data_IF_076013355281
#
_entry.id   IF_076013355281
#
_cell.length_a   1.000
_cell.length_b   1.000
_cell.length_c   1.000
_cell.angle_alpha   90.00
_cell.angle_beta   90.00
_cell.angle_gamma   90.00
#
_symmetry.space_group_name_H-M   'P 1'
#
loop_
_entity.id
_entity.type
_entity.pdbx_description
1 polymer ?
#
# COMPACT_ATOMS: atom_id res chain seq x y z
N UNK A 1 4.03 20.22 -15.80
CA UNK A 1 2.89 20.41 -15.24
C UNK A 1 2.61 20.71 -14.07
N UNK A 2 1.28 21.43 -13.96
CA UNK A 2 0.26 22.33 -13.49
C UNK A 2 -0.03 20.58 -11.98
N UNK A 3 -0.11 21.29 -10.66
CA UNK A 3 -1.05 20.32 -9.87
C UNK A 3 -2.14 19.95 -10.34
N UNK A 4 -3.16 20.84 -10.12
CA UNK A 4 -4.23 20.33 -11.04
C UNK A 4 -4.53 19.61 -12.45
N UNK A 5 -3.29 19.72 -13.40
CA UNK A 5 -3.53 18.40 -14.23
C UNK A 5 -2.75 17.14 -13.65
N UNK A 6 -1.83 17.43 -13.02
CA UNK A 6 -1.62 15.57 -12.67
C UNK A 6 -2.58 14.91 -11.41
N UNK A 7 -3.13 16.03 -11.14
CA UNK A 7 -4.16 14.91 -10.15
C UNK A 7 -5.30 14.63 -10.84
N UNK A 8 -5.63 15.14 -12.30
CA UNK A 8 -6.42 14.39 -13.12
C UNK A 8 -5.79 13.27 -14.09
N UNK A 9 -4.68 13.55 -14.18
CA UNK A 9 -3.50 12.41 -14.73
C UNK A 9 -3.89 11.24 -13.83
N UNK A 10 -3.28 11.39 -12.28
CA UNK A 10 -3.69 10.21 -11.65
C UNK A 10 -5.06 9.82 -11.44
N UNK A 11 -6.10 10.44 -11.67
CA UNK A 11 -7.01 10.26 -10.70
C UNK A 11 -7.32 10.36 -9.60
N UNK A 12 -6.55 11.48 -9.18
CA UNK A 12 -6.48 11.90 -7.73
C UNK A 12 -5.45 11.12 -6.06
N UNK A 13 -5.47 11.85 -4.88
CA UNK A 13 -4.92 11.13 -4.41
C UNK A 13 -5.71 10.76 -3.11
N UNK A 14 -5.86 9.71 -2.17
CA UNK A 14 -6.59 9.65 -1.15
C UNK A 14 -6.58 9.91 0.14
N UNK A 15 -7.09 10.62 0.88
CA UNK A 15 -6.37 10.97 2.18
C UNK A 15 -6.99 10.57 3.39
N UNK A 16 -6.58 8.82 3.88
CA UNK A 16 -6.91 8.69 4.89
C UNK A 16 -6.77 9.37 6.23
N UNK A 17 -7.72 9.50 7.21
CA UNK A 17 -8.11 10.13 8.14
C UNK A 17 -7.01 9.50 9.66
N UNK A 18 -6.44 8.50 9.06
CA UNK A 18 -5.98 7.93 10.19
C UNK A 18 -4.75 7.54 9.84
N UNK A 19 -4.00 8.45 8.73
CA UNK A 19 -2.24 8.28 8.58
C UNK A 19 -2.02 9.19 8.62
N UNK A 20 -0.50 10.11 8.61
CA UNK A 20 0.02 10.68 8.44
C UNK A 20 0.60 11.31 6.78
N UNK A 21 0.00 10.94 5.99
CA UNK A 21 0.24 10.73 5.03
C UNK A 21 -0.93 10.81 4.09
N UNK A 22 -0.67 10.82 2.46
CA UNK A 22 -2.00 10.32 1.64
C UNK A 22 -1.74 9.23 1.00
N UNK A 23 -2.46 8.59 0.44
CA UNK A 23 -2.14 7.45 -0.60
C UNK A 23 -3.13 7.12 -1.63
N UNK A 24 -2.31 6.54 -2.36
CA UNK A 24 -2.71 5.74 -3.83
C UNK A 24 -3.12 4.46 -3.62
N UNK A 25 -4.58 4.77 -3.80
CA UNK A 25 -5.55 3.13 -3.96
C UNK A 25 -5.69 2.75 -5.15
N UNK A 26 -5.60 1.16 -5.48
CA UNK A 26 -6.57 0.67 -6.19
C UNK A 26 -8.10 0.12 -6.12
N UNK A 27 -8.49 -0.08 -6.90
CA UNK A 27 -9.57 -1.25 -6.70
C UNK A 27 -9.14 -2.62 -5.94
N UNK A 28 -9.83 -3.12 -4.87
CA UNK A 28 -9.68 -4.63 -4.17
C UNK A 28 -9.88 -5.45 -4.97
N UNK A 29 -10.97 -5.29 -6.17
CA UNK A 29 -10.83 -6.21 -7.01
C UNK A 29 -10.33 -6.46 -8.28
N UNK A 30 -8.85 -6.24 -8.05
CA UNK A 30 -7.75 -5.91 -9.42
C UNK A 30 -6.95 -6.43 -8.10
N UNK A 31 -6.78 -6.84 -7.30
CA UNK A 31 -5.58 -7.89 -6.87
C UNK A 31 -5.44 -8.87 -7.27
N UNK A 32 -4.50 -9.19 -7.41
CA UNK A 32 -3.92 -10.93 -7.94
C UNK A 32 -4.36 -11.84 -7.60
N UNK A 33 -3.19 -11.76 -5.94
CA UNK A 33 -3.48 -12.36 -4.99
C UNK A 33 -4.56 -12.39 -4.34
N UNK A 34 -5.11 -11.00 -3.99
CA UNK A 34 -5.95 -11.12 -2.90
C UNK A 34 -7.28 -11.51 -3.29
N UNK A 35 -7.77 -11.51 -4.36
CA UNK A 35 -8.95 -11.96 -5.18
C UNK A 35 -8.61 -13.73 -5.18
N UNK A 36 -7.55 -14.63 -5.28
CA UNK A 36 -7.52 -15.44 -4.98
C UNK A 36 -7.81 -16.42 -3.43
N UNK A 37 -7.01 -15.37 -2.52
CA UNK A 37 -6.92 -15.71 -0.83
C UNK A 37 -8.33 -14.99 -0.30
N UNK A 38 -9.32 -14.34 -0.79
CA UNK A 38 -10.89 -14.00 -0.79
C UNK A 38 -11.44 -15.04 -0.76
N UNK A 39 -11.14 -16.25 -1.17
CA UNK A 39 -11.61 -17.39 -1.74
C UNK A 39 -11.54 -18.50 -0.03
N UNK A 40 -10.52 -18.54 0.50
CA UNK A 40 -9.61 -19.22 1.15
C UNK A 40 -10.24 -18.75 2.68
N UNK A 41 -11.03 -19.30 3.51
CA UNK A 41 -11.06 -19.02 4.98
C UNK A 41 -10.02 -18.86 5.60
N UNK A 42 -9.55 -18.21 6.30
CA UNK A 42 -8.94 -18.00 7.51
C UNK A 42 -7.58 -17.16 6.78
N UNK A 43 -7.62 -17.10 5.57
CA UNK A 43 -6.69 -15.87 4.59
C UNK A 43 -7.23 -14.31 5.08
N UNK A 44 -5.73 -13.71 5.54
CA UNK A 44 -6.22 -11.80 5.89
C UNK A 44 -7.27 -11.26 4.92
N UNK A 45 -7.20 -11.79 3.53
CA UNK A 45 -8.53 -11.04 1.70
C UNK A 45 -9.62 -11.78 2.34
N UNK A 46 -10.35 -13.05 3.20
CA UNK A 46 -11.61 -13.55 3.04
C UNK A 46 -12.27 -12.37 3.65
N UNK A 47 -11.92 -11.60 4.66
CA UNK A 47 -12.31 -10.45 5.58
C UNK A 47 -12.29 -9.06 5.11
N UNK A 48 -11.94 -8.86 3.83
CA UNK A 48 -11.08 -7.43 3.29
C UNK A 48 -12.34 -6.60 3.37
N UNK A 49 -11.56 -5.44 4.37
CA UNK A 49 -12.23 -4.12 4.41
C UNK A 49 -12.43 -3.49 3.24
N UNK A 50 -11.82 -3.39 2.09
CA UNK A 50 -11.66 -2.87 0.86
C UNK A 50 -12.62 -3.34 0.23
N UNK A 51 -13.32 -3.96 0.68
CA UNK A 51 -14.92 -4.84 -0.29
C UNK A 51 -16.15 -4.55 0.42
N UNK A 52 -15.93 -3.99 1.47
CA UNK A 52 -17.17 -3.44 2.42
C UNK A 52 -17.31 -2.45 2.44
N UNK A 53 -18.74 -1.73 3.55
CA UNK A 53 -18.35 -0.68 4.03
C UNK A 53 -17.97 0.56 2.84
N UNK A 54 -17.75 1.84 2.78
CA UNK A 54 -17.60 2.68 2.36
C UNK A 54 -16.73 2.59 1.00
N UNK A 55 -16.05 1.52 0.47
CA UNK A 55 -15.69 1.08 -0.80
C UNK A 55 -16.58 0.55 -1.50
N UNK A 56 -17.61 0.47 -0.83
CA UNK A 56 -18.42 -0.21 -1.95
C UNK A 56 -19.74 1.35 -2.63
N UNK A 57 -19.37 2.39 -2.61
CA UNK A 57 -19.89 3.57 -2.43
C UNK A 57 -19.52 3.98 -3.99
N UNK A 58 -20.56 4.34 -5.05
CA UNK A 58 -20.35 4.44 -6.20
C UNK A 58 -19.07 5.42 -6.63
N UNK A 59 -19.05 6.52 -6.08
CA UNK A 59 -17.90 7.59 -5.77
C UNK A 59 -17.02 7.36 -5.77
N UNK A 60 -16.47 5.92 -4.56
CA UNK A 60 -15.20 5.57 -4.25
C UNK A 60 -14.92 4.40 -5.54
N UNK A 61 -15.56 3.72 -6.06
CA UNK A 61 -15.28 2.74 -6.90
C UNK A 61 -15.29 3.12 -8.09
N UNK A 62 -16.06 4.77 -8.68
CA UNK A 62 -15.47 5.52 -10.04
C UNK A 62 -14.31 6.49 -9.68
N UNK A 63 -13.65 6.43 -8.65
CA UNK A 63 -12.57 7.20 -8.17
C UNK A 63 -10.99 6.34 -7.83
N UNK A 64 -11.27 4.39 -7.46
CA UNK A 64 -10.48 3.60 -7.40
C UNK A 64 -10.70 3.03 -9.36
N UNK A 65 -11.58 3.27 -9.84
CA UNK A 65 -11.53 2.75 -11.33
C UNK A 65 -10.07 3.42 -12.18
N UNK A 66 -11.02 5.22 -11.80
CA UNK A 66 -9.41 5.91 -12.67
C UNK A 66 -8.33 5.92 -12.68
N UNK A 67 -8.15 5.42 -10.86
CA UNK A 67 -6.86 5.13 -10.65
C UNK A 67 -6.16 3.92 -11.19
N UNK A 68 -6.97 2.91 -11.12
CA UNK A 68 -6.67 1.61 -12.01
C UNK A 68 -6.16 1.84 -13.10
N UNK A 69 -6.64 2.93 -14.45
CA UNK A 69 -6.55 2.84 -15.57
C UNK A 69 -5.12 3.92 -15.99
N UNK A 70 -5.23 4.93 -14.74
CA UNK A 70 -4.47 5.98 -14.62
C UNK A 70 -3.21 5.59 -14.95
N UNK A 71 -2.69 3.65 -14.20
CA UNK A 71 -1.30 3.83 -14.02
C UNK A 71 -0.81 3.12 -15.43
N UNK A 72 -1.02 3.56 -16.40
CA UNK A 72 -0.77 2.95 -17.33
C UNK A 72 -0.53 4.10 -18.36
N UNK A 73 -0.86 5.06 -17.87
CA UNK A 73 -1.01 6.52 -18.57
C UNK A 73 0.80 6.89 -19.00
N UNK A 74 1.45 7.42 -19.95
CA UNK A 74 2.82 7.52 -20.00
C UNK A 74 3.63 8.49 -18.78
N UNK A 75 2.55 9.69 -18.79
CA UNK A 75 2.59 10.24 -17.45
C UNK A 75 2.47 10.50 -16.39
N UNK A 76 2.00 9.21 -16.21
CA UNK A 76 1.42 9.21 -14.52
C UNK A 76 2.64 9.66 -13.55
N UNK A 77 3.84 8.98 -13.96
CA UNK A 77 4.92 8.50 -12.96
C UNK A 77 5.96 10.37 -12.64
N UNK A 78 5.53 11.37 -13.65
CA UNK A 78 5.51 12.73 -14.11
C UNK A 78 4.42 13.58 -13.08
N UNK A 79 3.32 13.03 -12.91
CA UNK A 79 2.35 13.63 -12.01
C UNK A 79 2.24 13.09 -10.79
N UNK A 80 2.61 11.98 -10.47
CA UNK A 80 2.70 11.34 -9.22
C UNK A 80 3.68 12.13 -8.62
N UNK A 81 4.94 12.02 -9.13
CA UNK A 81 5.98 13.18 -8.66
C UNK A 81 5.50 14.22 -8.28
N UNK A 82 4.87 14.94 -8.79
CA UNK A 82 4.44 16.15 -8.54
C UNK A 82 3.82 16.16 -7.36
N UNK A 83 2.51 15.29 -7.23
CA UNK A 83 1.73 14.93 -6.30
C UNK A 83 2.49 14.73 -4.56
N UNK A 84 2.96 13.82 -5.14
CA UNK A 84 3.75 13.13 -4.29
C UNK A 84 5.59 13.87 -2.95
N UNK A 85 5.84 15.01 -4.10
CA UNK A 85 6.92 15.86 -3.79
C UNK A 85 6.93 16.78 -2.21
N UNK A 86 5.64 17.04 -2.17
CA UNK A 86 5.61 17.90 -1.40
C UNK A 86 5.39 17.22 0.56
N UNK A 87 4.89 15.78 0.28
CA UNK A 87 4.62 14.89 0.66
C UNK A 87 5.78 13.96 2.02
N UNK A 88 5.62 14.44 3.77
CA UNK A 88 6.93 13.78 4.38
C UNK A 88 6.78 12.24 4.10
N UNK A 89 5.41 11.48 4.14
CA UNK A 89 4.59 10.36 4.39
C UNK A 89 3.60 10.03 3.18
N UNK A 90 4.29 9.09 2.55
CA UNK A 90 3.08 8.11 1.20
C UNK A 90 2.83 7.07 1.54
N UNK A 91 1.68 6.13 1.36
CA UNK A 91 1.15 5.26 1.08
C UNK A 91 0.69 4.51 -0.27
N UNK A 92 1.39 3.19 -0.32
CA UNK A 92 0.85 2.64 -2.01
C UNK A 92 -0.10 1.79 -1.25
N UNK A 93 -1.36 1.77 -1.76
CA UNK A 93 -2.04 0.57 -1.79
C UNK A 93 -2.81 0.57 -0.29
N UNK A 94 -3.33 2.00 -0.23
CA UNK A 94 -4.58 1.23 1.28
C UNK A 94 -5.38 0.24 1.27
N UNK A 95 -5.83 0.37 -0.54
CA UNK A 95 -6.49 -0.97 -0.57
C UNK A 95 -6.05 -0.98 -2.67
N UNK A 96 -6.06 -2.21 -2.96
CA UNK A 96 -5.39 -2.56 -4.43
C UNK A 96 -4.20 -3.26 -3.51
N UNK A 97 -3.20 -3.75 -4.63
CA UNK A 97 -2.11 -3.81 -4.86
C UNK A 97 -1.25 -3.83 -5.97
N UNK A 98 -0.03 -4.08 -6.18
CA UNK A 98 0.96 -3.87 -7.47
C UNK A 98 0.01 -4.64 -8.48
N UNK A 99 -0.05 -4.33 -9.69
CA UNK A 99 -0.77 -4.92 -11.05
C UNK A 99 0.39 -5.73 -11.93
N UNK A 100 1.76 -5.36 -12.34
CA UNK A 100 2.36 -5.53 -13.02
C UNK A 100 3.98 -5.31 -12.35
N UNK A 101 5.06 -5.82 -12.64
CA UNK A 101 6.49 -5.63 -12.57
C UNK A 101 6.88 -3.91 -13.51
N UNK A 102 6.05 -3.55 -14.47
CA UNK A 102 6.06 -1.89 -14.68
C UNK A 102 5.09 -1.50 -13.78
N UNK A 103 4.35 -2.00 -13.39
CA UNK A 103 3.73 -0.70 -11.99
C UNK A 103 4.62 -0.34 -11.12
N UNK A 104 5.27 -1.41 -10.79
CA UNK A 104 6.48 -1.27 -9.14
C UNK A 104 7.22 -0.75 -9.96
N UNK A 105 7.83 -0.83 -10.96
CA UNK A 105 9.11 -0.06 -11.68
C UNK A 105 8.91 1.36 -11.73
N UNK A 106 7.45 1.56 -11.82
CA UNK A 106 7.12 3.30 -12.12
C UNK A 106 7.04 3.33 -10.55
N UNK A 107 6.75 3.06 -9.55
CA UNK A 107 6.76 3.30 -7.80
C UNK A 107 8.28 3.85 -7.78
N UNK A 108 9.16 2.91 -8.65
CA UNK A 108 10.54 2.99 -8.32
C UNK A 108 10.78 4.54 -8.42
N UNK A 109 10.63 5.21 -9.92
CA UNK A 109 10.70 6.03 -10.55
C UNK A 109 10.29 6.48 -9.76
N UNK A 110 9.23 6.66 -9.04
CA UNK A 110 8.01 7.99 -8.32
C UNK A 110 9.20 8.40 -6.84
N UNK A 111 9.71 7.00 -5.76
CA UNK A 111 10.41 7.25 -5.22
C UNK A 111 11.59 7.88 -5.16
N UNK A 112 12.30 7.55 -6.82
CA UNK A 112 13.93 8.03 -6.53
C UNK A 112 13.65 9.37 -6.90
N UNK A 113 12.53 10.41 -7.22
CA UNK A 113 12.34 11.80 -7.64
C UNK A 113 12.15 12.00 -6.19
N UNK A 114 11.54 11.93 -5.53
CA UNK A 114 10.74 12.28 -4.34
C UNK A 114 11.50 11.95 -3.11
N UNK A 115 13.00 11.91 -2.32
CA UNK A 115 13.77 11.39 -1.75
C UNK A 115 13.60 12.43 -0.43
N UNK A 116 12.36 12.85 -0.33
CA UNK A 116 12.37 13.48 1.11
C UNK A 116 11.13 13.51 1.39
N UNK A 117 10.37 12.29 0.58
CA UNK A 117 9.29 11.49 0.96
C UNK A 117 9.45 10.01 1.72
N UNK A 118 8.99 9.99 2.84
CA UNK A 118 9.19 8.04 3.04
C UNK A 118 7.90 7.56 2.35
N UNK A 119 8.35 6.17 1.50
CA UNK A 119 7.38 5.54 0.98
C UNK A 119 7.42 4.41 1.99
N UNK A 120 5.44 3.83 1.66
CA UNK A 120 5.45 2.55 2.35
C UNK A 120 4.49 2.11 1.29
N UNK A 121 4.87 0.38 1.17
CA UNK A 121 3.97 -0.42 0.44
C UNK A 121 4.28 -1.54 0.63
N UNK A 122 2.46 -1.56 1.11
CA UNK A 122 2.51 -3.24 1.34
C UNK A 122 1.83 -3.81 0.68
N UNK A 123 2.26 -5.12 0.06
CA UNK A 123 1.91 -6.07 -1.07
C UNK A 123 2.03 -7.75 -0.23
N UNK A 124 0.87 -8.35 -1.31
CA UNK A 124 0.92 -9.88 -0.60
C UNK A 124 1.27 -10.28 -2.04
N UNK A 125 1.63 -9.19 -3.36
CA UNK A 125 2.08 -9.94 -4.42
C UNK A 125 3.57 -10.51 -4.63
N UNK A 126 3.67 -11.72 -4.04
CA UNK A 126 4.82 -12.28 -4.07
C UNK A 126 5.70 -12.25 -4.90
N UNK A 127 5.39 -12.93 -6.17
CA UNK A 127 5.76 -13.06 -7.28
C UNK A 127 6.53 -12.03 -7.98
N UNK A 128 6.35 -10.51 -7.58
CA UNK A 128 7.22 -9.32 -8.10
C UNK A 128 8.40 -9.47 -7.02
N UNK A 129 8.43 -9.63 -5.71
CA UNK A 129 9.28 -9.59 -4.84
C UNK A 129 10.09 -10.30 -5.22
N UNK A 130 9.89 -11.82 -5.59
CA UNK A 130 10.87 -12.59 -5.68
C UNK A 130 11.63 -12.72 -6.69
N UNK A 131 11.29 -11.70 -7.86
CA UNK A 131 12.30 -11.22 -8.72
C UNK A 131 13.53 -9.65 -8.32
N UNK A 132 13.01 -9.93 -7.27
CA UNK A 132 13.86 -8.05 -6.78
C UNK A 132 14.73 -8.74 -6.15
N UNK A 133 15.89 -7.87 -6.02
CA UNK A 133 17.09 -8.17 -4.76
C UNK A 133 17.12 -6.68 -3.86
N UNK A 134 16.52 -6.82 -2.79
CA UNK A 134 16.63 -6.04 -1.94
C UNK A 134 17.88 -4.71 -2.04
N UNK A 135 18.38 -4.21 -2.70
CA UNK A 135 19.63 -3.39 -2.87
C UNK A 135 18.79 -2.64 -4.09
N UNK A 136 17.92 -3.29 -5.65
CA UNK A 136 17.06 -2.44 -5.52
C UNK A 136 16.16 -1.70 -5.71
N UNK A 137 15.71 -1.96 -4.15
CA UNK A 137 14.62 -1.32 -3.36
C UNK A 137 15.04 0.32 -3.42
N UNK A 138 14.60 1.27 -3.71
CA UNK A 138 14.98 3.00 -3.28
C UNK A 138 15.11 3.28 -1.81
N UNK A 139 15.77 4.04 -1.06
CA UNK A 139 16.21 4.23 -0.01
C UNK A 139 15.16 4.05 1.05
N UNK A 140 14.54 5.23 0.17
CA UNK A 140 13.06 6.20 0.91
C UNK A 140 11.95 5.29 0.53
N UNK A 141 11.75 3.96 0.30
CA UNK A 141 10.66 2.88 0.07
C UNK A 141 10.44 1.73 0.89
N UNK A 142 10.52 2.01 1.63
CA UNK A 142 9.88 0.31 2.51
C UNK A 142 8.52 -0.59 1.82
N UNK A 143 8.81 -2.04 0.99
CA UNK A 143 8.06 -2.87 0.65
C UNK A 143 7.70 -3.89 1.85
N UNK A 144 6.61 -4.13 2.31
CA UNK A 144 6.51 -5.03 3.34
C UNK A 144 5.19 -5.65 2.48
N UNK A 145 6.05 -7.30 2.41
CA UNK A 145 5.59 -8.42 2.20
C UNK A 145 4.12 -8.81 3.58
N UNK A 146 3.37 -8.89 2.83
CA UNK A 146 2.29 -8.99 4.17
C UNK A 146 1.87 -10.51 3.89
N UNK A 147 1.56 -10.80 4.96
CA UNK A 147 1.10 -12.10 5.46
C UNK A 147 -0.02 -13.05 4.40
N UNK A 148 -0.27 -13.88 4.06
CA UNK A 148 -1.75 -14.37 3.44
C UNK A 148 -2.80 -14.92 4.34
N UNK A 149 -2.14 -15.40 5.03
CA UNK A 149 -3.19 -15.95 6.46
C UNK A 149 -3.12 -15.25 7.51
N UNK A 150 -3.85 -15.32 8.54
CA UNK A 150 -4.42 -14.79 10.16
C UNK A 150 -3.15 -16.08 10.55
N UNK A 151 -2.57 -15.47 11.65
CA UNK A 151 -1.82 -15.70 12.64
C UNK A 151 -0.38 -16.48 12.22
N UNK A 152 -0.19 -16.36 10.74
CA UNK A 152 0.83 -16.81 9.93
C UNK A 152 2.28 -16.25 10.13
N UNK A 153 3.47 -17.23 10.97
CA UNK A 153 4.48 -16.59 10.93
C UNK A 153 5.04 -15.55 9.54
N UNK A 154 5.57 -14.36 9.47
CA UNK A 154 6.19 -13.75 8.83
C UNK A 154 7.25 -14.68 7.45
N UNK A 155 7.09 -14.27 6.26
CA UNK A 155 8.16 -14.76 5.22
C UNK A 155 9.11 -14.58 5.26
N UNK A 156 10.36 -15.30 5.24
CA UNK A 156 11.63 -15.75 5.39
C UNK A 156 12.69 -15.38 4.35
N UNK A 157 11.48 -15.24 2.79
CA UNK A 157 12.36 -14.31 1.71
C UNK A 157 12.75 -12.96 1.65
N UNK A 158 11.98 -12.33 2.67
CA UNK A 158 11.85 -10.86 2.29
C UNK A 158 12.06 -9.79 3.70
N UNK A 159 12.96 -8.75 3.67
CA UNK A 159 13.28 -8.51 5.08
C UNK A 159 11.93 -8.09 5.94
N UNK A 160 11.72 -6.81 5.33
CA UNK A 160 10.34 -6.44 5.79
C UNK A 160 9.09 -6.78 5.29
N UNK A 161 8.42 -7.25 7.08
CA UNK A 161 7.25 -7.69 6.26
C UNK A 161 5.83 -7.31 7.31
N UNK A 162 4.45 -7.87 7.14
CA UNK A 162 3.47 -7.56 8.04
C UNK A 162 2.25 -8.88 8.31
N UNK A 163 2.44 -8.96 9.42
CA UNK A 163 1.52 -9.74 10.12
C UNK A 163 0.17 -9.40 10.25
N UNK A 164 -0.88 -10.47 10.68
CA UNK A 164 -2.26 -10.43 11.14
C UNK A 164 -2.20 -11.33 12.33
N UNK A 165 -3.02 -11.27 13.22
CA UNK A 165 -2.58 -12.03 14.47
C UNK A 165 -4.20 -11.56 15.09
N UNK A 166 -5.00 -12.59 15.54
CA UNK A 166 -6.44 -12.75 16.14
C UNK A 166 -6.45 -12.77 17.40
N UNK A 167 -5.14 -13.02 18.09
CA UNK A 167 -5.15 -12.69 19.59
C UNK A 167 -3.82 -11.60 19.32
N UNK A 168 -3.48 -12.25 20.80
CA UNK A 168 -2.19 -10.63 21.49
C UNK A 168 -0.96 -11.45 20.32
N UNK A 169 -0.27 -10.04 20.93
CA UNK A 169 1.43 -9.94 20.28
C UNK A 169 1.07 -8.89 19.21
N UNK A 170 0.25 -8.37 19.26
CA UNK A 170 -0.22 -6.85 18.17
C UNK A 170 0.82 -5.76 18.51
N UNK A 171 1.90 -5.62 17.85
CA UNK A 171 2.68 -4.58 17.06
C UNK A 171 1.88 -3.25 16.73
N UNK A 172 0.96 -2.98 15.91
CA UNK A 172 0.54 -1.83 15.41
C UNK A 172 -0.10 -1.25 16.76
N UNK A 173 -0.23 0.11 17.36
CA UNK A 173 -0.55 0.34 18.44
C UNK A 173 -2.07 1.24 18.11
N UNK A 174 -2.40 1.40 16.94
CA UNK A 174 -3.40 2.25 16.34
C UNK A 174 -4.69 1.74 16.38
N UNK A 175 -5.05 0.88 17.27
CA UNK A 175 -6.32 0.73 17.73
C UNK A 175 -6.68 0.87 18.97
N UNK A 176 -5.22 0.87 20.13
CA UNK A 176 -5.45 1.91 21.48
C UNK A 176 -5.00 3.22 21.69
N UNK A 177 -5.05 3.61 19.92
CA UNK A 177 -5.61 5.13 19.73
C UNK A 177 -6.13 5.47 18.78
N UNK A 178 -7.57 4.96 19.14
CA UNK A 178 -9.11 5.37 18.23
C UNK A 178 -8.52 4.98 16.75
N UNK A 179 -7.85 4.12 16.65
CA UNK A 179 -7.27 3.64 15.29
C UNK A 179 -6.59 4.80 14.33
N UNK A 180 -6.16 5.53 15.19
CA UNK A 180 -4.95 6.21 14.07
C UNK A 180 -3.83 6.23 14.34
N UNK A 181 -2.57 6.35 13.47
CA UNK A 181 -1.41 6.27 13.42
C UNK A 181 -0.65 6.70 14.71
N UNK A 182 -1.03 8.43 14.63
CA UNK A 182 -0.74 9.22 15.48
C UNK A 182 0.73 9.50 15.25
N UNK A 183 1.51 9.60 16.31
CA UNK A 183 3.08 9.14 16.12
C UNK A 183 3.73 8.71 15.52
N UNK A 184 3.01 7.47 15.33
CA UNK A 184 3.57 5.96 15.07
C UNK A 184 3.83 6.04 13.72
N UNK A 185 5.25 5.38 12.98
CA UNK A 185 5.61 5.81 11.80
C UNK A 185 6.48 4.42 11.55
N UNK A 186 6.40 3.30 12.55
CA UNK A 186 6.98 1.55 12.41
C UNK A 186 6.58 1.29 10.60
N UNK A 187 5.64 1.47 9.81
CA UNK A 187 5.52 1.01 8.58
C UNK A 187 6.35 1.57 7.89
N UNK A 188 6.78 2.77 8.01
CA UNK A 188 7.88 3.48 6.94
C UNK A 188 9.46 3.35 8.04
N UNK A 189 9.44 2.25 8.81
CA UNK A 189 10.52 2.16 9.00
C UNK A 189 11.58 0.94 9.34
N UNK A 190 12.54 1.82 7.96
CA UNK A 190 13.47 -0.15 7.79
C UNK A 190 13.75 -0.80 9.47
N UNK A 191 14.19 -0.21 10.41
CA UNK A 191 14.56 -1.01 11.23
C UNK A 191 13.71 -1.83 12.13
N UNK A 192 12.77 -1.34 11.86
CA UNK A 192 11.12 -2.52 12.17
C UNK A 192 11.01 -3.43 11.20
N UNK A 193 11.37 -4.81 11.78
CA UNK A 193 11.29 -5.91 10.43
C UNK A 193 10.05 -6.33 10.03
N UNK A 194 8.93 -6.23 11.34
CA UNK A 194 7.79 -7.01 11.16
C UNK A 194 6.76 -5.68 11.62
N UNK A 195 5.38 -5.90 11.26
CA UNK A 195 4.60 -4.82 11.73
C UNK A 195 3.70 -5.86 12.03
N UNK A 196 2.97 -6.16 13.20
CA UNK A 196 1.73 -7.24 13.10
C UNK A 196 0.67 -6.26 14.02
N UNK A 197 -0.38 -6.45 12.99
CA UNK A 197 -1.86 -5.61 13.18
C UNK A 197 -3.01 -6.63 13.49
N UNK A 198 -3.82 -6.25 14.45
CA UNK A 198 -5.24 -7.02 14.84
C UNK A 198 -5.76 -7.36 13.89
N UNK A 199 -6.60 -8.57 13.85
CA UNK A 199 -7.58 -8.78 12.69
C UNK A 199 -8.54 -7.79 13.25
N UNK A 200 -9.13 -7.14 11.53
CA UNK A 200 -10.35 -6.37 11.96
C UNK A 200 -11.44 -7.14 11.64
#
# INVERSE_FOLDING_TARGET
MLKKEAEKIVGGLSKPSKMPGPAYNLPASACITGQKLAKIPGSVCSGCYALKGRYRFNNVQAALQRRLQAIESPEWVEAMIILIKPQKYFRWHDSGDIQSLKHLENIFRVCRATPGTSHWLPTREAQFLKRLKVNQVPRNLIIRMSSHMIDQAPVNFWPWTSTVTSGEGRSCPAPEQGNECKDCTACWDRTVPNVCYGKH
#
